data_IF_703145091584
#
_entry.id   IF_703145091584
#
_cell.length_a   1.000
_cell.length_b   1.000
_cell.length_c   1.000
_cell.angle_alpha   90.00
_cell.angle_beta   90.00
_cell.angle_gamma   90.00
#
_symmetry.space_group_name_H-M   'P 1'
#
loop_
_entity.id
_entity.type
_entity.pdbx_description
1 polymer ?
#
# COMPACT_ATOMS: atom_id res chain seq x y z
N UNK A 1 -12.06 9.96 -5.39
CA UNK A 1 -13.02 9.53 -6.09
C UNK A 1 -14.54 10.38 -6.15
N UNK A 2 -15.17 10.54 -7.51
CA UNK A 2 -15.44 11.79 -7.92
C UNK A 2 -17.01 10.43 -7.73
N UNK A 3 -18.44 11.12 -8.26
CA UNK A 3 -19.75 10.58 -7.82
C UNK A 3 -19.66 9.29 -9.38
N UNK A 4 -18.88 9.22 -10.11
CA UNK A 4 -18.40 8.00 -11.23
C UNK A 4 -17.64 7.11 -11.45
N UNK A 5 -16.67 7.44 -10.41
CA UNK A 5 -15.66 6.62 -10.13
C UNK A 5 -15.51 5.93 -8.38
N UNK A 6 -16.13 4.59 -8.53
CA UNK A 6 -16.31 3.87 -7.44
C UNK A 6 -15.20 3.93 -6.13
N UNK A 7 -14.01 3.67 -6.79
CA UNK A 7 -12.53 3.22 -6.22
C UNK A 7 -11.55 4.82 -6.62
N UNK A 8 -10.82 5.29 -6.15
CA UNK A 8 -9.12 5.25 -6.74
C UNK A 8 -8.37 4.99 -6.64
N UNK A 9 -7.49 4.76 -6.28
CA UNK A 9 -5.89 3.99 -6.89
C UNK A 9 -5.14 5.15 -7.20
N UNK A 10 -4.53 5.02 -5.98
CA UNK A 10 -2.89 5.81 -5.59
C UNK A 10 -1.90 5.07 -5.57
N UNK A 11 -0.87 4.98 -5.87
CA UNK A 11 0.27 4.49 -6.85
C UNK A 11 1.69 5.60 -6.33
N UNK A 12 2.13 5.30 -5.33
CA UNK A 12 3.60 6.00 -4.71
C UNK A 12 4.93 5.63 -4.87
N UNK A 13 5.47 6.30 -5.67
CA UNK A 13 7.07 5.87 -5.73
C UNK A 13 8.04 6.74 -5.07
N UNK A 14 8.99 5.96 -4.09
CA UNK A 14 10.29 7.16 -3.11
C UNK A 14 10.98 6.01 -3.13
N UNK A 15 12.28 6.82 -3.00
CA UNK A 15 13.52 6.09 -2.09
C UNK A 15 12.90 4.92 -1.41
N UNK A 16 13.44 3.71 -1.26
CA UNK A 16 13.22 3.01 0.06
C UNK A 16 14.29 3.31 1.68
N UNK A 17 13.22 3.52 2.35
CA UNK A 17 13.96 4.15 3.25
C UNK A 17 15.26 3.30 4.05
N UNK A 18 15.48 1.91 3.74
CA UNK A 18 16.37 1.10 4.57
C UNK A 18 17.08 0.64 3.39
N UNK A 19 16.74 0.88 2.34
CA UNK A 19 18.10 0.61 1.10
C UNK A 19 17.31 1.94 -0.14
N UNK A 20 18.82 3.12 0.21
CA UNK A 20 18.28 3.80 -0.83
C UNK A 20 18.93 3.21 -2.21
N UNK A 21 19.22 2.80 -2.88
CA UNK A 21 19.42 1.87 -3.68
C UNK A 21 18.18 1.47 -4.98
N UNK A 22 16.88 1.11 -3.51
CA UNK A 22 16.08 0.40 -3.84
C UNK A 22 14.75 1.57 -4.10
N UNK A 23 13.57 1.11 -4.55
CA UNK A 23 12.63 1.95 -4.77
C UNK A 23 11.39 1.41 -3.79
N UNK A 24 10.87 1.95 -3.03
CA UNK A 24 9.52 1.62 -2.31
C UNK A 24 8.08 2.07 -3.01
N UNK A 25 7.29 1.54 -3.39
CA UNK A 25 6.14 1.43 -3.97
C UNK A 25 4.85 1.26 -2.95
N UNK A 26 4.31 2.52 -2.73
CA UNK A 26 2.83 1.86 -2.19
C UNK A 26 1.68 2.17 -3.16
N UNK A 27 0.74 0.89 -3.40
CA UNK A 27 -0.20 1.02 -4.06
C UNK A 27 -1.58 0.54 -2.98
N UNK A 28 -2.84 1.70 -2.62
CA UNK A 28 -3.53 2.44 -2.11
C UNK A 28 -5.05 2.54 -2.93
N UNK A 29 -5.60 1.60 -2.46
CA UNK A 29 -6.64 1.35 -3.16
C UNK A 29 -7.92 2.08 -1.96
N UNK A 30 -8.65 2.71 -2.43
CA UNK A 30 -10.00 3.52 -1.64
C UNK A 30 -11.20 3.80 -2.47
N UNK A 31 -12.35 2.91 -1.80
CA UNK A 31 -13.18 3.11 -2.15
C UNK A 31 -13.88 4.10 -1.50
N UNK A 32 -15.00 4.60 -2.27
CA UNK A 32 -15.82 5.62 -1.89
C UNK A 32 -16.58 5.36 -0.92
N UNK A 33 -16.81 6.68 -0.32
CA UNK A 33 -17.61 6.56 0.91
C UNK A 33 -19.34 6.46 0.62
N UNK A 34 -20.08 5.82 1.34
CA UNK A 34 -21.66 5.37 0.94
C UNK A 34 -22.50 7.27 1.23
N UNK A 35 -23.30 7.41 0.70
CA UNK A 35 -23.70 8.29 1.41
C UNK A 35 -24.70 7.90 2.65
N UNK A 36 -24.95 8.92 3.67
CA UNK A 36 -26.02 8.81 4.80
C UNK A 36 -26.98 7.80 4.88
N UNK A 37 -27.81 8.21 3.43
CA UNK A 37 -28.97 7.77 3.63
C UNK A 37 -29.86 6.36 2.84
N UNK A 38 -28.87 5.32 3.27
CA UNK A 38 -28.97 4.03 2.84
C UNK A 38 -28.47 2.40 3.53
N UNK A 39 -29.76 2.07 4.82
CA UNK A 39 -29.13 1.04 5.63
C UNK A 39 -29.09 -0.40 4.63
N UNK A 40 -27.75 -0.73 5.31
CA UNK A 40 -27.07 -1.84 4.70
C UNK A 40 -25.71 -1.98 4.42
N UNK A 41 -24.93 -2.80 4.25
CA UNK A 41 -23.57 -3.58 3.69
C UNK A 41 -23.52 -2.62 2.59
N UNK A 42 -22.85 -1.41 2.06
CA UNK A 42 -23.35 -1.04 1.09
C UNK A 42 -21.71 -1.24 0.00
N UNK A 43 -22.16 -2.27 -0.44
CA UNK A 43 -21.10 -3.12 -1.44
C UNK A 43 -21.10 -1.94 -2.63
N UNK A 44 -19.81 -1.74 -2.87
CA UNK A 44 -19.66 -0.64 -3.99
C UNK A 44 -18.91 -1.39 -5.14
N UNK A 45 -18.32 -2.72 -5.15
CA UNK A 45 -18.57 -3.38 -6.16
C UNK A 45 -18.19 -5.17 -5.95
N UNK A 46 -18.38 -5.78 -6.56
CA UNK A 46 -17.84 -7.04 -6.84
C UNK A 46 -17.29 -7.37 -7.53
N UNK A 47 -16.05 -9.42 -7.09
CA UNK A 47 -15.49 -9.62 -8.02
C UNK A 47 -14.07 -8.62 -8.06
N UNK A 48 -13.48 -7.96 -7.17
CA UNK A 48 -12.50 -6.88 -7.64
C UNK A 48 -11.07 -7.38 -7.39
N UNK A 49 -10.54 -7.57 -8.74
CA UNK A 49 -9.13 -7.64 -8.35
C UNK A 49 -8.11 -6.33 -9.51
N UNK A 50 -6.58 -6.35 -8.21
CA UNK A 50 -5.83 -5.68 -8.73
C UNK A 50 -4.59 -6.61 -9.51
N UNK A 51 -4.20 -6.20 -10.46
CA UNK A 51 -3.21 -6.35 -11.15
C UNK A 51 -2.09 -5.73 -11.43
N UNK A 52 -1.04 -6.12 -10.61
CA UNK A 52 0.35 -5.00 -10.77
C UNK A 52 1.32 -5.81 -11.62
N UNK A 53 1.57 -4.68 -13.12
CA UNK A 53 3.02 -5.49 -13.85
C UNK A 53 4.04 -3.96 -13.81
N UNK A 54 4.94 -4.94 -13.33
CA UNK A 54 6.29 -4.09 -13.33
C UNK A 54 7.16 -4.38 -14.53
N UNK A 55 7.77 -2.84 -15.28
CA UNK A 55 8.18 -3.03 -16.71
C UNK A 55 10.09 -3.62 -16.61
N UNK A 56 9.94 -4.78 -16.98
CA UNK A 56 11.37 -5.48 -16.66
C UNK A 56 12.57 -4.34 -17.05
N UNK A 57 12.46 -3.91 -17.92
CA UNK A 57 13.64 -2.74 -18.29
C UNK A 57 14.11 -2.17 -17.89
N UNK A 58 12.63 -1.94 -16.39
CA UNK A 58 13.25 -0.62 -15.42
C UNK A 58 13.28 -1.60 -14.17
N UNK A 59 13.13 -2.39 -13.67
CA UNK A 59 12.70 -3.39 -13.16
C UNK A 59 13.43 -4.52 -12.52
N UNK A 60 14.40 -4.83 -12.29
CA UNK A 60 15.22 -6.01 -12.40
C UNK A 60 14.75 -6.82 -11.37
N UNK A 61 14.48 -6.98 -10.40
CA UNK A 61 13.36 -7.95 -8.93
C UNK A 61 12.64 -7.04 -7.96
N UNK A 62 11.88 -7.59 -7.59
CA UNK A 62 10.83 -7.19 -7.10
C UNK A 62 10.09 -7.92 -5.44
N UNK A 63 9.91 -7.25 -4.79
CA UNK A 63 9.05 -7.97 -3.27
C UNK A 63 8.21 -7.68 -2.66
N UNK A 64 6.59 -8.11 -2.40
CA UNK A 64 5.85 -7.86 -1.64
C UNK A 64 6.39 -7.87 -0.08
N UNK A 65 6.19 -6.54 0.51
CA UNK A 65 6.36 -6.27 1.83
C UNK A 65 5.61 -6.73 2.90
N UNK A 66 4.56 -6.31 2.22
CA UNK A 66 2.80 -6.31 2.68
C UNK A 66 1.94 -6.35 2.38
N UNK A 67 0.54 -6.40 2.90
CA UNK A 67 -0.84 -6.12 2.37
C UNK A 67 -1.60 -6.14 3.50
N UNK A 68 -2.85 -5.50 3.78
CA UNK A 68 -3.66 -4.95 4.75
C UNK A 68 -4.72 -6.21 4.00
N UNK A 69 -4.86 -7.88 4.29
CA UNK A 69 -5.74 -8.55 4.41
C UNK A 69 -6.93 -8.26 5.56
N UNK A 70 -7.95 -7.93 5.09
CA UNK A 70 -8.88 -8.25 5.87
C UNK A 70 -10.11 -9.46 4.97
N UNK A 71 -10.04 -10.19 5.88
CA UNK A 71 -11.13 -11.21 5.12
C UNK A 71 -12.57 -10.53 5.70
N UNK A 72 -13.44 -10.34 4.80
CA UNK A 72 -14.88 -9.79 5.04
C UNK A 72 -16.08 -11.23 5.06
N UNK A 73 -15.00 -11.76 6.52
CA UNK A 73 -15.82 -12.48 7.07
C UNK A 73 -15.76 -12.18 8.34
N UNK A 74 -17.23 -11.49 8.80
CA UNK A 74 -17.94 -11.37 9.94
C UNK A 74 -17.47 -13.02 10.67
N UNK A 75 -16.87 -13.12 11.74
CA UNK A 75 -17.28 -14.28 12.18
C UNK A 75 -18.20 -15.21 12.12
N UNK A 76 -17.87 -16.34 12.07
CA UNK A 76 -18.57 -17.83 11.38
C UNK A 76 -19.05 -17.82 9.86
N UNK A 77 -17.93 -18.69 9.71
CA UNK A 77 -18.50 -19.14 8.43
C UNK A 77 -17.62 -20.97 8.13
N UNK A 78 -18.07 -21.80 9.25
CA UNK A 78 -17.75 -23.20 8.86
C UNK A 78 -18.67 -23.74 7.36
N UNK A 79 -18.27 -23.24 6.34
CA UNK A 79 -19.11 -23.81 4.95
C UNK A 79 -18.27 -23.41 3.83
N UNK A 80 -17.32 -24.98 2.98
CA UNK A 80 -17.09 -24.72 1.78
C UNK A 80 -18.05 -23.84 0.64
N UNK A 81 -17.51 -23.26 -0.20
CA UNK A 81 -18.15 -22.38 -1.06
C UNK A 81 -17.71 -21.10 -1.16
N UNK A 82 -16.96 -20.87 -2.39
CA UNK A 82 -15.95 -19.42 -2.74
C UNK A 82 -16.73 -18.39 -2.67
N UNK A 83 -16.76 -17.07 -1.46
CA UNK A 83 -17.77 -16.45 -1.17
C UNK A 83 -17.21 -15.15 -1.38
N UNK A 84 -17.78 -14.24 -2.37
CA UNK A 84 -18.19 -13.08 -3.31
C UNK A 84 -17.00 -12.10 -2.29
N UNK A 85 -15.84 -11.37 -3.35
CA UNK A 85 -15.17 -10.62 -2.58
C UNK A 85 -15.57 -8.92 -3.14
N UNK A 86 -16.59 -8.51 -2.31
CA UNK A 86 -17.28 -7.34 -2.56
C UNK A 86 -17.02 -6.47 -1.49
N UNK A 87 -16.54 -5.32 -2.35
CA UNK A 87 -15.73 -3.94 -1.83
C UNK A 87 -16.77 -3.57 -0.63
N UNK A 88 -16.73 -3.24 0.73
CA UNK A 88 -17.73 -2.10 1.13
C UNK A 88 -17.21 -0.50 0.81
N UNK A 89 -17.94 0.35 1.29
CA UNK A 89 -18.01 1.37 1.09
C UNK A 89 -16.85 2.02 2.40
N UNK A 90 -15.93 3.11 1.74
CA UNK A 90 -15.18 3.31 2.52
C UNK A 90 -13.89 2.68 2.81
N UNK A 91 -13.83 1.47 2.41
CA UNK A 91 -12.95 0.29 2.31
C UNK A 91 -11.26 1.00 1.95
N UNK A 92 -10.51 0.51 2.89
CA UNK A 92 -8.84 0.61 1.94
C UNK A 92 -7.86 -0.12 2.18
N UNK A 93 -7.37 -0.42 0.80
CA UNK A 93 -6.67 -1.44 0.86
C UNK A 93 -5.01 -0.81 0.64
N UNK A 94 -3.91 -0.74 1.23
CA UNK A 94 -2.55 -1.21 1.12
C UNK A 94 -1.44 -1.96 0.58
N UNK A 95 -0.71 -2.11 -0.29
CA UNK A 95 0.25 -2.96 -0.62
C UNK A 95 1.44 -2.39 -0.46
N UNK A 96 2.42 -3.12 -0.25
CA UNK A 96 3.91 -2.17 -0.37
C UNK A 96 4.90 -3.27 -1.01
N UNK A 97 5.39 -2.61 -2.13
CA UNK A 97 6.70 -3.07 -2.66
C UNK A 97 7.93 -2.92 -2.61
N UNK A 98 9.08 -3.29 -2.21
CA UNK A 98 10.62 -3.07 -2.88
C UNK A 98 10.62 -3.39 -3.99
N UNK A 99 11.44 -2.36 -4.78
CA UNK A 99 12.00 -2.54 -6.05
C UNK A 99 13.15 -2.99 -6.34
N UNK A 100 13.76 -3.17 -6.82
CA UNK A 100 15.67 -3.03 -7.00
C UNK A 100 15.52 -2.40 -9.01
N UNK A 101 15.94 -1.36 -8.90
CA UNK A 101 16.06 -1.01 -10.17
C UNK A 101 16.94 -1.28 -10.80
N UNK A 102 16.86 -1.52 -12.36
CA UNK A 102 18.22 -2.13 -13.21
C UNK A 102 19.19 -0.45 -13.64
N UNK A 103 20.27 -1.03 -13.14
CA UNK A 103 21.19 -0.12 -13.08
C UNK A 103 20.93 0.57 -14.43
N UNK A 104 21.17 2.32 -14.26
CA UNK A 104 20.86 3.42 -15.59
C UNK A 104 22.40 3.40 -16.27
N UNK A 105 23.21 3.04 -16.07
CA UNK A 105 24.10 2.81 -16.99
C UNK A 105 24.17 2.06 -18.53
N UNK A 106 23.18 1.25 -18.25
CA UNK A 106 22.14 0.41 -19.75
C UNK A 106 20.74 1.25 -20.38
N UNK A 107 20.35 1.92 -19.69
CA UNK A 107 19.22 2.97 -19.61
C UNK A 107 19.36 4.44 -20.39
N UNK A 108 19.93 4.32 -22.15
CA UNK A 108 19.45 5.33 -22.60
C UNK A 108 18.53 6.26 -22.55
N UNK A 109 18.77 7.80 -21.80
CA UNK A 109 17.97 8.76 -21.21
C UNK A 109 16.79 8.89 -22.06
N UNK A 110 16.46 8.54 -23.35
CA UNK A 110 15.63 8.83 -23.92
C UNK A 110 14.13 8.33 -23.62
N UNK A 111 13.41 8.90 -23.29
CA UNK A 111 11.39 8.38 -22.67
C UNK A 111 11.57 8.42 -21.28
N UNK A 112 10.88 8.77 -20.31
CA UNK A 112 9.75 8.51 -19.15
C UNK A 112 9.13 7.11 -19.62
N UNK A 113 10.26 6.02 -19.62
CA UNK A 113 9.28 4.74 -19.34
C UNK A 113 8.43 4.28 -18.23
N UNK A 114 7.30 3.77 -18.42
CA UNK A 114 6.61 3.42 -17.34
C UNK A 114 7.33 2.58 -16.61
N UNK A 115 7.33 2.26 -14.84
CA UNK A 115 7.94 1.74 -13.82
C UNK A 115 7.10 0.55 -13.77
N UNK A 116 5.95 1.30 -13.75
CA UNK A 116 4.82 -0.21 -13.08
C UNK A 116 3.58 0.44 -13.53
N UNK A 117 2.64 -0.10 -13.83
CA UNK A 117 1.48 -0.01 -14.12
C UNK A 117 0.20 -0.88 -12.96
N UNK A 118 -0.89 -0.69 -12.33
CA UNK A 118 -1.46 -1.09 -11.50
C UNK A 118 -3.04 -1.08 -12.02
N UNK A 119 -3.74 -2.09 -12.22
CA UNK A 119 -5.32 -2.18 -13.04
C UNK A 119 -5.83 -2.89 -12.20
N UNK A 120 -7.03 -1.83 -11.29
CA UNK A 120 -7.81 -2.53 -11.41
C UNK A 120 -9.09 -2.94 -12.00
N UNK A 121 -9.99 -3.90 -11.98
CA UNK A 121 -11.14 -4.62 -12.38
C UNK A 121 -11.88 -4.91 -11.22
N UNK A 122 -13.20 -4.80 -11.40
CA UNK A 122 -14.70 -5.10 -10.64
C UNK A 122 -15.78 -5.12 -11.29
N UNK A 123 -16.49 -5.53 -10.73
CA UNK A 123 -18.20 -5.68 -11.59
C UNK A 123 -18.98 -4.50 -10.80
N UNK A 124 -19.54 -3.71 -11.30
CA UNK A 124 -20.88 -2.88 -10.54
C UNK A 124 -21.55 -4.00 -9.59
N UNK A 125 -22.75 -3.35 -8.56
CA UNK A 125 -22.98 -4.36 -7.58
C UNK A 125 -24.56 -4.82 -8.04
N UNK A 126 -24.83 -3.33 -8.83
CA UNK A 126 -26.36 -3.69 -9.40
C UNK A 126 -26.16 -3.57 -11.02
N UNK A 127 -25.11 -4.29 -11.33
CA UNK A 127 -25.04 -4.50 -12.63
C UNK A 127 -25.35 -5.50 -13.60
N UNK A 128 -25.58 -5.70 -14.76
CA UNK A 128 -25.37 -6.68 -15.53
C UNK A 128 -24.60 -7.96 -15.36
N UNK A 129 -23.06 -7.59 -14.60
CA UNK A 129 -22.21 -8.47 -14.56
C UNK A 129 -20.79 -8.12 -15.12
N UNK A 130 -21.38 -6.96 -16.30
CA UNK A 130 -19.85 -6.33 -16.86
C UNK A 130 -18.57 -5.69 -16.13
N UNK A 131 -17.83 -6.08 -16.55
CA UNK A 131 -16.12 -5.71 -16.05
C UNK A 131 -15.54 -4.71 -16.36
N UNK A 132 -15.69 -3.15 -15.12
CA UNK A 132 -15.01 -2.13 -15.26
C UNK A 132 -13.71 -2.29 -15.27
N UNK A 133 -12.76 -1.48 -15.71
CA UNK A 133 -11.30 -1.14 -15.23
C UNK A 133 -10.40 0.22 -14.69
N UNK A 134 -9.94 0.11 -13.86
CA UNK A 134 -9.43 1.43 -13.56
C UNK A 134 -7.59 1.19 -13.76
N UNK A 135 -7.22 1.94 -14.73
CA UNK A 135 -5.83 1.66 -14.74
C UNK A 135 -4.84 2.99 -14.20
N UNK A 136 -3.47 2.98 -13.50
CA UNK A 136 -3.13 3.63 -13.29
C UNK A 136 -1.48 3.73 -13.75
N UNK A 137 -0.71 3.80 -14.43
CA UNK A 137 0.79 3.33 -14.95
C UNK A 137 1.56 5.26 -14.00
N UNK A 138 2.55 4.27 -13.60
CA UNK A 138 3.55 5.68 -12.87
C UNK A 138 5.04 5.62 -13.57
N UNK A 139 5.59 6.29 -13.87
CA UNK A 139 7.25 6.66 -14.14
C UNK A 139 8.07 6.54 -12.76
N UNK A 140 9.17 6.41 -13.08
CA UNK A 140 9.73 7.01 -11.84
C UNK A 140 10.83 8.11 -11.66
N UNK A 141 10.48 8.88 -11.18
CA UNK A 141 11.10 10.51 -11.31
C UNK A 141 12.09 10.65 -9.59
N UNK A 142 12.68 9.69 -9.17
CA UNK A 142 13.27 9.38 -7.97
C UNK A 142 12.96 10.57 -6.78
N UNK A 143 11.83 10.63 -6.54
CA UNK A 143 11.75 11.80 -5.50
C UNK A 143 12.33 10.74 -4.17
N UNK A 144 12.12 11.71 -3.57
CA UNK A 144 12.97 10.99 -2.05
C UNK A 144 12.04 10.99 -0.94
N UNK A 145 11.87 9.75 -0.13
CA UNK A 145 11.48 8.99 0.87
C UNK A 145 11.11 10.12 2.01
N UNK A 146 11.56 11.24 2.30
CA UNK A 146 11.68 12.34 3.30
C UNK A 146 10.38 13.18 2.34
N UNK A 147 9.93 13.10 1.50
CA UNK A 147 9.28 14.14 0.71
C UNK A 147 7.86 12.71 0.01
N UNK A 148 8.07 11.59 0.62
CA UNK A 148 6.85 11.22 0.56
C UNK A 148 5.71 11.01 1.42
N UNK A 149 4.24 11.37 1.19
CA UNK A 149 2.96 11.34 1.72
C UNK A 149 2.55 11.27 3.23
N UNK A 150 2.81 10.97 4.31
CA UNK A 150 2.61 11.22 5.62
C UNK A 150 2.25 9.22 5.79
N UNK A 151 0.97 9.32 4.99
CA UNK A 151 0.91 7.64 5.22
C UNK A 151 1.30 6.47 5.11
N UNK A 152 2.31 7.18 3.40
CA UNK A 152 2.88 6.09 2.95
C UNK A 152 4.34 6.00 3.93
N UNK A 153 5.25 7.10 4.75
CA UNK A 153 5.96 7.22 5.76
C UNK A 153 5.25 6.26 7.10
N UNK A 154 4.30 6.52 7.63
CA UNK A 154 3.88 5.91 8.55
C UNK A 154 3.47 4.74 8.29
N UNK A 155 3.50 3.61 6.91
CA UNK A 155 3.16 2.15 6.69
C UNK A 155 4.22 1.80 6.18
N UNK A 156 5.12 2.32 5.93
CA UNK A 156 6.82 2.23 5.69
C UNK A 156 7.64 1.72 7.41
N UNK A 157 7.32 2.65 8.23
CA UNK A 157 7.72 2.47 9.84
C UNK A 157 7.32 1.59 10.33
N UNK A 158 5.59 0.94 9.96
CA UNK A 158 5.53 -0.26 10.49
C UNK A 158 5.91 -1.32 10.00
N UNK A 159 6.03 -1.33 8.74
CA UNK A 159 6.83 -2.30 7.72
C UNK A 159 8.66 -2.79 8.30
N UNK A 160 8.93 -1.62 8.35
CA UNK A 160 10.54 -1.57 9.14
C UNK A 160 10.66 -1.83 10.31
N UNK A 161 9.75 -1.61 11.06
CA UNK A 161 9.69 -1.75 12.38
C UNK A 161 9.72 -3.81 12.70
N UNK A 162 8.54 -4.08 11.75
CA UNK A 162 8.42 -5.82 11.95
C UNK A 162 9.65 -5.86 10.98
N UNK A 163 10.19 -5.68 10.04
CA UNK A 163 11.74 -6.32 9.51
C UNK A 163 12.48 -6.22 10.96
N UNK A 164 12.85 -5.21 11.29
CA UNK A 164 13.71 -5.04 12.76
C UNK A 164 13.52 -5.84 13.76
N UNK A 165 11.98 -6.28 14.11
CA UNK A 165 11.86 -7.26 15.40
C UNK A 165 11.99 -8.59 15.05
N UNK A 166 11.55 -8.80 13.45
CA UNK A 166 11.84 -10.41 13.34
C UNK A 166 13.35 -10.48 12.58
N UNK A 167 14.15 -9.60 13.19
CA UNK A 167 15.71 -9.66 12.20
C UNK A 167 16.03 -10.00 10.91
N UNK A 168 14.74 -9.77 10.37
CA UNK A 168 14.95 -10.03 8.77
C UNK A 168 16.47 -9.84 8.26
N UNK A 169 16.42 -10.52 6.94
CA UNK A 169 17.88 -10.19 6.16
C UNK A 169 17.43 -9.00 5.22
N UNK A 170 16.39 -8.48 4.80
CA UNK A 170 15.76 -7.33 4.83
C UNK A 170 16.03 -6.54 5.05
N UNK A 171 15.72 -6.13 6.36
CA UNK A 171 15.70 -5.10 7.07
C UNK A 171 17.12 -3.77 6.68
N UNK A 172 17.86 -4.14 5.50
CA UNK A 172 18.91 -3.64 5.57
C UNK A 172 19.50 -2.53 6.40
N UNK A 173 19.57 -0.77 6.08
CA UNK A 173 20.18 -0.10 7.19
C UNK A 173 19.12 0.34 8.10
N UNK A 174 17.73 -0.34 8.18
CA UNK A 174 16.67 0.11 8.91
C UNK A 174 16.78 0.01 10.50
N UNK A 175 16.48 0.90 11.45
CA UNK A 175 16.81 1.40 12.63
C UNK A 175 15.58 1.92 13.52
N UNK A 176 15.76 1.28 15.00
CA UNK A 176 14.56 1.73 15.66
C UNK A 176 14.45 3.37 15.35
N UNK A 177 15.39 4.37 15.76
CA UNK A 177 15.55 5.59 15.21
C UNK A 177 14.82 5.96 14.14
N UNK A 178 15.43 5.61 12.73
CA UNK A 178 14.51 5.64 11.77
C UNK A 178 12.93 5.52 11.83
N UNK A 179 12.36 4.02 11.98
CA UNK A 179 11.14 4.12 12.37
C UNK A 179 10.41 5.01 13.60
N UNK A 180 10.85 5.25 14.64
CA UNK A 180 10.07 6.48 15.50
C UNK A 180 9.77 8.01 14.36
N UNK A 181 11.20 8.26 14.10
CA UNK A 181 11.13 9.77 12.65
C UNK A 181 9.72 9.69 11.63
N UNK A 182 10.07 8.29 10.98
CA UNK A 182 8.82 8.71 9.95
C UNK A 182 7.41 8.23 10.66
N UNK A 183 7.89 7.26 11.90
CA UNK A 183 5.76 6.83 12.27
C UNK A 183 5.46 8.59 12.76
N UNK A 184 6.47 9.67 13.33
CA UNK A 184 6.10 10.49 14.08
C UNK A 184 5.79 11.35 12.68
N UNK A 185 6.43 11.64 11.81
CA UNK A 185 6.55 12.62 10.25
C UNK A 185 5.00 11.74 10.04
N UNK A 186 4.47 11.13 9.51
CA UNK A 186 3.70 9.49 9.35
C UNK A 186 2.47 9.85 9.87
N UNK A 187 2.44 10.44 10.76
CA UNK A 187 0.94 10.51 12.27
C UNK A 187 -0.18 10.72 11.56
N UNK A 188 -0.25 12.15 11.42
CA UNK A 188 -1.21 12.89 10.71
C UNK A 188 -2.60 12.61 11.87
N UNK A 189 -3.71 13.19 11.08
CA UNK A 189 -4.72 12.84 12.05
C UNK A 189 -5.00 11.32 12.24
N UNK A 190 -5.15 10.93 13.56
CA UNK A 190 -5.46 10.09 14.33
C UNK A 190 -6.75 10.01 15.51
N UNK A 191 -8.01 9.97 14.86
CA UNK A 191 -8.71 10.10 15.63
C UNK A 191 -9.18 9.07 16.91
N UNK A 192 -8.46 7.44 16.34
CA UNK A 192 -8.38 6.30 17.25
C UNK A 192 -7.41 6.49 18.16
N UNK A 193 -6.28 7.04 17.60
CA UNK A 193 -4.94 6.61 18.99
C UNK A 193 -4.83 5.89 18.20
N UNK A 194 -4.63 4.72 16.93
CA UNK A 194 -3.56 3.95 17.21
C UNK A 194 -2.51 4.24 16.40
N UNK A 195 -1.93 5.21 15.60
CA UNK A 195 -0.60 5.92 15.19
C UNK A 195 0.15 6.18 16.38
N UNK A 196 -0.54 6.68 17.23
CA UNK A 196 -0.04 7.07 18.74
C UNK A 196 0.29 5.90 19.61
N UNK A 197 -0.39 5.19 19.46
CA UNK A 197 -0.22 4.26 19.68
C UNK A 197 1.06 3.11 19.47
N UNK A 198 0.95 3.13 17.93
CA UNK A 198 2.26 2.42 17.35
C UNK A 198 3.87 3.13 17.65
N UNK A 199 3.58 4.56 17.58
CA UNK A 199 4.95 4.99 18.13
C UNK A 199 4.99 5.05 19.53
N UNK A 200 4.46 4.68 20.61
CA UNK A 200 4.98 4.19 21.89
C UNK A 200 5.55 3.27 22.06
N UNK A 201 5.16 2.66 21.19
CA UNK A 201 5.38 0.80 21.00
C UNK A 201 6.95 1.01 20.54
N UNK A 202 6.91 1.81 19.69
CA UNK A 202 8.14 1.34 19.28
C UNK A 202 9.67 2.42 20.07
N UNK A 203 8.78 3.18 20.97
CA UNK A 203 9.65 3.90 22.01
C UNK A 203 9.75 2.70 23.19
N UNK A 204 9.18 1.79 23.90
CA UNK A 204 9.83 0.72 24.48
C UNK A 204 10.35 -0.22 23.89
N UNK A 205 9.97 -0.18 22.76
CA UNK A 205 11.03 -1.48 22.29
C UNK A 205 12.43 -0.90 21.86
N UNK A 206 12.62 0.52 21.61
CA UNK A 206 14.10 1.30 21.65
C UNK A 206 14.67 1.05 23.13
N UNK A 207 13.88 1.35 23.89
CA UNK A 207 14.30 1.09 25.45
C UNK A 207 14.61 0.00 26.39
N UNK A 208 14.71 -1.39 25.41
CA UNK A 208 14.54 -2.07 25.63
C UNK A 208 15.59 -3.19 25.21
N UNK A 209 15.81 -2.48 24.18
CA UNK A 209 16.79 -2.72 22.94
C UNK A 209 18.35 -2.41 23.49
N UNK A 210 18.27 -1.32 24.40
CA UNK A 210 19.40 -0.19 24.56
C UNK A 210 19.47 -1.02 26.06
N UNK A 211 18.91 -1.90 26.90
CA UNK A 211 19.17 -2.30 27.97
C UNK A 211 20.03 -3.90 27.98
#
# INVERSE_FOLDING_TARGET
PSADEPFSVNVDVVSCPWEQSHRLVRIGLKGRKASSDVHGANIIARDTKIDIEFNPVRVGSYRLIGYDRRSLQGENSNREGARDHGIAAGYTVTALYELVPVAQQFITRQEAQTLLSAKLRFKKPDGNGEVQSIERSVTDDWVDFAQAHPDLKFAAAVAEFGMILCDSGYKGSGTLGAVLKWAQEGKGADANGYRAGFIELVRKAQTLKKS
#
